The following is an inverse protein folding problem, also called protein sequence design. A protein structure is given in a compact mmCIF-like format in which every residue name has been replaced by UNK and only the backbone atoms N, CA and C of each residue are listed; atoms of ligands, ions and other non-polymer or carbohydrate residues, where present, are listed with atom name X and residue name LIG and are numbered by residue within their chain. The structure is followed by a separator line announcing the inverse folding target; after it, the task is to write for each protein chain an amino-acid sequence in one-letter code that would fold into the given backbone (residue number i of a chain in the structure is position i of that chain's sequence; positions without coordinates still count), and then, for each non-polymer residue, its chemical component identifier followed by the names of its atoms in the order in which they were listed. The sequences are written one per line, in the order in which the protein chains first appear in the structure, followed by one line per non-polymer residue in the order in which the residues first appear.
data_IF_192825843576
#
_entry.id   IF_192825843576
#
_cell.length_a   1.000
_cell.length_b   1.000
_cell.length_c   1.000
_cell.angle_alpha   90.00
_cell.angle_beta   90.00
_cell.angle_gamma   90.00
#
_symmetry.space_group_name_H-M   'P 1'
#
loop_
_entity.id
_entity.type
_entity.pdbx_description
1 polymer ?
#
# COMPACT_ATOMS: atom_id res chain seq x y z
N UNK A 1 12.23 6.31 -25.32
CA UNK A 1 11.90 4.25 -25.25
C UNK A 1 10.45 4.67 -25.76
N UNK A 2 9.84 4.06 -26.52
CA UNK A 2 8.61 4.01 -26.74
C UNK A 2 7.78 2.86 -25.64
N UNK A 3 6.66 3.45 -25.25
CA UNK A 3 6.15 2.73 -23.34
C UNK A 3 4.86 1.27 -24.56
N UNK A 4 5.69 0.32 -23.85
CA UNK A 4 4.78 -0.92 -24.46
C UNK A 4 5.46 -1.62 -23.05
N UNK A 5 3.94 -2.48 -22.28
CA UNK A 5 3.77 -2.92 -21.17
C UNK A 5 3.31 -4.80 -21.67
N UNK A 6 4.57 -5.54 -21.46
CA UNK A 6 4.07 -7.08 -21.86
C UNK A 6 4.27 -7.58 -20.37
N UNK A 7 2.82 -7.35 -20.06
CA UNK A 7 2.55 -8.53 -18.54
C UNK A 7 2.86 -9.34 -17.99
N UNK A 8 3.42 -10.44 -18.96
CA UNK A 8 3.83 -11.77 -18.87
C UNK A 8 5.50 -11.59 -18.57
N UNK A 9 5.94 -10.88 -19.54
CA UNK A 9 7.61 -10.93 -19.17
C UNK A 9 7.41 -10.00 -17.92
N UNK A 10 6.71 -8.78 -17.63
CA UNK A 10 7.29 -8.06 -16.73
C UNK A 10 7.08 -8.61 -15.30
N UNK A 11 5.37 -9.53 -15.51
CA UNK A 11 5.20 -10.04 -14.26
C UNK A 11 6.63 -10.99 -13.80
N UNK A 12 7.00 -11.99 -15.05
CA UNK A 12 8.19 -13.09 -14.60
C UNK A 12 9.28 -13.07 -14.24
N UNK A 13 10.16 -11.65 -14.63
CA UNK A 13 10.89 -10.68 -14.20
C UNK A 13 10.47 -10.47 -12.58
N UNK A 14 9.37 -9.93 -12.74
CA UNK A 14 8.90 -9.45 -10.66
C UNK A 14 8.95 -10.93 -10.01
N UNK A 15 8.81 -11.73 -10.80
CA UNK A 15 8.34 -13.33 -9.63
C UNK A 15 9.73 -13.87 -9.47
N UNK A 16 11.10 -13.22 -10.45
CA UNK A 16 12.38 -13.58 -10.10
C UNK A 16 13.17 -12.71 -9.22
N UNK A 17 12.52 -11.35 -9.26
CA UNK A 17 13.28 -10.10 -8.97
C UNK A 17 13.31 -10.71 -7.24
N UNK A 18 12.01 -11.33 -6.62
CA UNK A 18 11.32 -11.24 -5.41
C UNK A 18 12.22 -12.33 -4.89
N UNK A 19 12.11 -13.59 -6.21
CA UNK A 19 13.25 -14.76 -5.56
C UNK A 19 14.46 -14.43 -4.90
N UNK A 20 15.11 -13.44 -5.86
CA UNK A 20 16.72 -13.15 -5.93
C UNK A 20 16.74 -11.93 -4.36
N UNK A 21 15.64 -11.63 -4.66
CA UNK A 21 15.69 -10.36 -3.46
C UNK A 21 15.32 -11.10 -1.50
N UNK A 22 14.36 -12.36 -1.62
CA UNK A 22 14.26 -12.98 -0.78
C UNK A 22 15.88 -13.79 -0.52
N UNK A 23 16.14 -14.77 -1.53
CA UNK A 23 17.55 -15.23 -1.37
C UNK A 23 19.22 -14.67 -0.62
N UNK A 24 19.05 -13.13 -1.27
CA UNK A 24 19.91 -12.45 -0.55
C UNK A 24 19.60 -11.50 0.64
N UNK A 25 18.43 -11.63 0.75
CA UNK A 25 18.51 -10.23 2.57
C UNK A 25 17.76 -12.14 3.54
N UNK A 26 17.74 -12.99 3.21
CA UNK A 26 17.03 -14.02 4.19
C UNK A 26 17.46 -15.50 4.02
N UNK A 27 16.80 -16.69 3.93
CA UNK A 27 17.27 -17.71 3.59
C UNK A 27 15.98 -18.60 2.90
N UNK A 28 16.14 -19.82 2.88
CA UNK A 28 15.04 -20.56 2.01
C UNK A 28 13.55 -20.77 3.38
N UNK A 29 13.95 -20.30 4.27
CA UNK A 29 12.61 -20.75 5.54
C UNK A 29 12.31 -19.01 5.61
N UNK A 30 12.75 -17.81 5.43
CA UNK A 30 12.09 -16.74 5.11
C UNK A 30 10.64 -16.60 4.96
N UNK A 31 9.78 -16.08 5.73
CA UNK A 31 8.66 -15.71 5.34
C UNK A 31 8.28 -14.03 4.73
N UNK A 32 7.38 -13.66 4.35
CA UNK A 32 6.99 -12.06 4.24
C UNK A 32 5.38 -12.25 4.88
N UNK A 33 5.68 -10.76 5.87
CA UNK A 33 4.36 -10.59 6.19
C UNK A 33 3.92 -9.24 5.03
N UNK A 34 2.71 -9.18 4.81
CA UNK A 34 1.87 -8.51 3.69
C UNK A 34 0.52 -7.93 4.61
N UNK A 35 0.32 -6.74 4.67
CA UNK A 35 -0.61 -6.32 5.03
C UNK A 35 -1.98 -5.90 3.80
N UNK A 36 -3.10 -7.17 4.16
CA UNK A 36 -3.78 -7.14 3.24
C UNK A 36 -5.50 -6.20 3.59
N UNK A 37 -5.40 -5.43 2.75
CA UNK A 37 -6.82 -4.25 2.44
C UNK A 37 -7.59 -4.86 1.99
N UNK A 38 -7.92 -6.11 1.13
CA UNK A 38 -8.59 -6.30 -0.08
C UNK A 38 -8.58 -5.31 -1.11
N UNK A 39 -7.89 -4.51 -1.44
CA UNK A 39 -7.32 -3.66 -2.97
C UNK A 39 -6.36 -3.96 -3.41
N UNK A 40 -6.69 -3.47 -4.59
CA UNK A 40 -5.65 -3.78 -6.19
C UNK A 40 -4.18 -4.27 -5.64
N UNK A 41 -3.93 -3.32 -4.93
CA UNK A 41 -2.28 -3.59 -4.91
C UNK A 41 -2.15 -4.14 -3.63
N UNK A 42 -2.36 -4.36 -2.79
CA UNK A 42 -2.24 -5.61 -1.84
C UNK A 42 -2.07 -6.94 -2.34
N UNK A 43 -3.45 -6.96 -3.33
CA UNK A 43 -3.94 -8.05 -3.64
C UNK A 43 -2.95 -8.55 -4.58
N UNK A 44 -2.26 -7.62 -5.98
CA UNK A 44 -1.47 -7.88 -6.60
C UNK A 44 -0.05 -8.43 -6.31
N UNK A 45 0.22 -7.68 -5.19
CA UNK A 45 1.45 -7.92 -4.08
C UNK A 45 1.29 -9.92 -3.65
N UNK A 46 0.45 -9.86 -2.89
CA UNK A 46 0.09 -11.20 -2.34
C UNK A 46 -0.12 -12.26 -3.23
N UNK A 47 -0.38 -11.85 -5.29
CA UNK A 47 -0.25 -13.36 -5.92
C UNK A 47 0.77 -13.20 -6.04
N UNK A 48 1.71 -12.29 -6.49
CA UNK A 48 3.07 -11.59 -6.53
C UNK A 48 4.14 -13.34 -5.83
N UNK A 49 3.83 -12.42 -4.52
CA UNK A 49 4.50 -13.54 -3.26
C UNK A 49 4.25 -15.25 -3.20
N UNK A 50 3.19 -15.12 -3.68
CA UNK A 50 2.85 -16.88 -3.60
C UNK A 50 3.03 -17.02 -4.85
N UNK A 51 3.04 -16.81 -6.18
CA UNK A 51 4.24 -17.06 -7.16
C UNK A 51 5.32 -17.35 -6.97
N UNK A 52 5.78 -16.70 -6.48
CA UNK A 52 7.44 -16.25 -5.72
C UNK A 52 7.40 -17.45 -4.78
N UNK A 53 7.38 -17.68 -4.22
CA UNK A 53 7.88 -18.14 -2.78
C UNK A 53 6.89 -19.32 -2.29
N UNK A 54 5.69 -19.40 -2.82
CA UNK A 54 5.07 -20.32 -2.37
C UNK A 54 3.78 -19.90 -1.16
N UNK A 55 2.44 -20.61 -1.19
CA UNK A 55 1.90 -19.73 -0.11
C UNK A 55 1.99 -19.81 1.59
N UNK A 56 2.82 -20.88 1.42
CA UNK A 56 3.18 -21.41 3.47
C UNK A 56 4.60 -20.25 3.46
N UNK A 57 4.80 -19.60 2.42
CA UNK A 57 6.03 -18.49 3.12
C UNK A 57 5.27 -16.87 3.00
N UNK A 58 4.22 -17.04 2.79
CA UNK A 58 3.19 -15.57 2.65
C UNK A 58 2.51 -15.76 3.97
N UNK A 59 2.59 -14.91 4.63
CA UNK A 59 1.29 -14.30 6.10
C UNK A 59 0.38 -13.04 5.83
N UNK A 60 -0.47 -13.02 5.56
CA UNK A 60 -1.76 -11.88 5.58
C UNK A 60 -1.80 -11.53 6.78
N UNK A 61 -1.57 -9.77 7.11
CA UNK A 61 -2.85 -9.66 8.29
C UNK A 61 -3.46 -8.45 8.04
N UNK A 62 -4.77 -8.43 7.94
CA UNK A 62 -5.85 -7.70 8.20
C UNK A 62 -5.95 -7.34 9.17
N UNK A 63 -5.98 -5.82 9.03
CA UNK A 63 -5.91 -4.26 10.33
C UNK A 63 -6.65 -3.53 10.30
N UNK A 64 -8.05 -4.22 10.64
CA UNK A 64 -9.57 -3.20 10.81
C UNK A 64 -8.87 -2.10 12.03
N UNK A 65 -9.57 -1.20 11.82
CA UNK A 65 -9.60 -0.06 12.72
C UNK A 65 -11.22 0.10 12.93
N UNK A 66 -11.63 -0.61 14.35
CA UNK A 66 -12.65 -1.05 14.30
C UNK A 66 -13.67 -1.84 13.61
N UNK A 67 -14.85 -1.20 13.31
CA UNK A 67 -15.56 -2.35 12.28
C UNK A 67 -15.38 -1.81 10.58
N UNK A 68 -14.74 -2.54 10.00
CA UNK A 68 -14.63 -2.20 8.28
C UNK A 68 -15.78 -3.06 7.62
N UNK A 69 -16.10 -1.93 7.02
CA UNK A 69 -17.58 -2.91 5.74
C UNK A 69 -16.48 -3.64 4.87
N UNK A 70 -15.43 -3.31 4.27
CA UNK A 70 -14.98 -4.25 3.35
C UNK A 70 -14.03 -5.58 3.35
N UNK A 71 -13.51 -5.58 5.07
CA UNK A 71 -12.90 -6.42 5.13
C UNK A 71 -13.00 -8.06 4.42
N UNK A 72 -14.21 -8.29 4.17
CA UNK A 72 -14.69 -9.53 3.04
C UNK A 72 -14.22 -9.36 1.78
N UNK A 73 -13.61 -8.05 1.31
CA UNK A 73 -12.62 -8.35 0.52
C UNK A 73 -11.25 -9.05 0.89
N UNK A 74 -10.69 -8.31 2.06
CA UNK A 74 -9.79 -9.03 2.63
C UNK A 74 -9.43 -10.51 3.03
N UNK A 75 -10.73 -10.76 3.28
CA UNK A 75 -10.59 -12.45 3.41
C UNK A 75 -10.99 -13.26 2.37
N UNK A 76 -11.70 -12.51 1.10
CA UNK A 76 -11.75 -13.00 -0.47
C UNK A 76 -10.23 -13.96 -0.83
N UNK A 77 -9.42 -12.65 -0.76
CA UNK A 77 -8.37 -12.55 -1.35
C UNK A 77 -7.73 -13.54 -0.74
N UNK A 78 -7.53 -13.65 0.94
CA UNK A 78 -6.54 -15.08 1.85
C UNK A 78 -6.86 -16.31 1.12
N UNK A 79 -8.06 -16.27 1.04
CA UNK A 79 -8.94 -17.70 0.47
C UNK A 79 -8.96 -17.87 -0.11
N UNK A 80 -8.57 -17.34 -1.04
CA UNK A 80 -8.46 -17.32 -2.51
C UNK A 80 -7.39 -18.02 -3.13
N UNK A 81 -6.09 -17.00 -2.33
CA UNK A 81 -4.70 -17.63 -2.13
C UNK A 81 -4.22 -18.47 -1.16
N UNK A 82 -4.82 -18.90 -0.31
CA UNK A 82 -5.02 -20.15 0.73
C UNK A 82 -3.68 -19.75 1.50
N UNK A 83 -3.43 -18.67 1.65
CA UNK A 83 -2.37 -18.14 2.70
C UNK A 83 -2.53 -18.22 4.02
N UNK A 84 -2.07 -18.57 5.03
CA UNK A 84 -1.66 -17.94 6.32
C UNK A 84 -2.33 -16.83 6.63
N UNK A 85 -3.26 -15.97 7.66
CA UNK A 85 -3.28 -15.07 7.31
C UNK A 85 -3.90 -14.70 9.18
N UNK A 86 -4.24 -13.66 10.06
CA UNK A 86 -4.40 -12.91 10.79
C UNK A 86 -5.34 -11.81 10.89
N UNK A 87 -6.02 -11.81 11.25
CA UNK A 87 -6.97 -10.29 12.27
C UNK A 87 -5.99 -9.75 13.49
N UNK A 88 -5.24 -8.65 13.15
CA UNK A 88 -5.27 -7.98 14.46
C UNK A 88 -6.21 -6.48 14.72
N UNK A 89 -6.76 -6.18 15.35
CA UNK A 89 -7.97 -5.11 15.45
C UNK A 89 -6.94 -3.79 15.97
N UNK A 90 -6.32 -3.03 15.38
CA UNK A 90 -5.74 -1.85 15.95
C UNK A 90 -6.27 -0.57 16.64
N UNK A 91 -8.08 -0.89 16.53
CA UNK A 91 -8.81 0.43 17.50
C UNK A 91 -8.24 0.38 18.85
N UNK A 92 -8.16 -0.60 19.39
CA UNK A 92 -7.97 -0.53 20.86
C UNK A 92 -6.35 -0.07 20.86
N UNK A 93 -5.39 0.57 20.24
CA UNK A 93 -3.99 0.84 20.03
C UNK A 93 -4.10 2.41 19.88
N UNK A 94 -5.22 2.42 18.63
CA UNK A 94 -5.49 3.90 18.46
C UNK A 94 -6.60 4.75 19.34
N UNK A 95 -7.14 4.46 19.85
CA UNK A 95 -7.88 4.81 20.98
C UNK A 95 -6.98 5.47 22.51
N UNK A 96 -6.72 4.39 22.74
CA UNK A 96 -5.15 4.08 23.56
C UNK A 96 -4.33 5.43 23.46
N UNK A 97 -3.99 5.58 22.06
CA UNK A 97 -3.11 6.93 21.86
C UNK A 97 -3.71 8.22 21.72
N UNK A 98 -5.06 8.31 20.91
CA UNK A 98 -6.02 9.19 21.26
C UNK A 98 -6.44 9.90 23.02
N UNK A 99 -6.15 8.92 24.13
CA UNK A 99 -6.79 8.93 25.83
C UNK A 99 -5.35 9.73 25.98
N UNK A 100 -4.21 9.08 25.32
CA UNK A 100 -2.87 9.68 26.21
C UNK A 100 -2.15 11.39 25.67
N UNK A 101 -3.02 11.42 24.57
CA UNK A 101 -3.08 12.64 23.70
C UNK A 101 -3.61 13.95 24.81
N UNK A 102 -5.45 13.25 25.37
CA UNK A 102 -5.96 14.18 26.10
C UNK A 102 -5.04 14.59 27.29
N UNK A 103 -5.10 13.28 27.78
CA UNK A 103 -4.32 13.29 29.39
C UNK A 103 -2.56 13.90 29.45
N UNK A 104 -2.03 14.29 28.39
CA UNK A 104 -1.06 15.25 28.02
C UNK A 104 -0.69 16.37 27.69
N UNK A 105 -2.43 16.64 27.40
CA UNK A 105 -3.22 18.03 27.11
C UNK A 105 -2.79 17.99 25.83
N UNK A 106 -2.09 17.27 24.94
CA UNK A 106 -1.78 17.55 23.32
C UNK A 106 -3.24 17.83 22.35
N UNK A 107 -4.36 17.22 23.26
CA UNK A 107 -5.77 17.36 22.72
C UNK A 107 -6.85 17.81 23.74
N UNK A 108 -7.87 18.77 23.10
CA UNK A 108 -8.97 18.60 24.00
C UNK A 108 -9.91 17.55 24.23
N UNK A 109 -10.40 17.17 25.38
CA UNK A 109 -11.70 16.50 25.18
C UNK A 109 -12.57 16.87 24.26
N UNK A 110 -13.53 16.01 23.41
CA UNK A 110 -14.54 16.44 23.06
C UNK A 110 -15.65 16.66 23.79
N UNK A 111 -16.19 17.92 23.66
CA UNK A 111 -17.66 18.48 24.82
C UNK A 111 -18.83 17.59 24.44
N UNK A 112 -19.14 16.70 23.73
CA UNK A 112 -20.31 16.46 23.18
C UNK A 112 -20.13 14.66 23.49
N UNK A 113 -20.92 13.96 23.90
CA UNK A 113 -21.28 12.58 24.07
C UNK A 113 -21.67 11.88 22.75
N UNK A 114 -21.71 12.74 21.83
CA UNK A 114 -22.59 12.14 20.51
C UNK A 114 -21.58 12.16 19.32
N UNK A 115 -21.09 11.04 19.55
CA UNK A 115 -20.26 10.51 18.02
C UNK A 115 -19.45 11.41 17.47
N UNK A 116 -18.88 12.31 18.17
CA UNK A 116 -17.75 12.91 17.91
C UNK A 116 -16.10 12.98 18.44
N UNK A 117 -15.94 11.76 19.20
CA UNK A 117 -14.38 11.66 19.56
C UNK A 117 -13.31 11.97 18.70
N UNK A 118 -13.63 11.78 17.43
CA UNK A 118 -12.92 11.69 16.43
C UNK A 118 -12.62 13.24 16.25
N UNK A 119 -13.45 14.27 16.70
CA UNK A 119 -13.50 15.77 15.97
C UNK A 119 -12.43 16.33 17.02
N UNK A 120 -12.08 15.65 18.40
CA UNK A 120 -10.92 16.59 18.57
C UNK A 120 -9.17 16.36 18.21
N UNK A 121 -9.66 15.30 17.10
CA UNK A 121 -8.28 15.03 16.65
C UNK A 121 -8.13 15.64 15.10
N UNK A 122 -6.97 16.51 14.62
CA UNK A 122 -6.95 16.60 13.40
C UNK A 122 -6.91 16.19 12.26
N UNK A 123 -7.46 16.53 10.98
CA UNK A 123 -7.43 15.64 10.29
C UNK A 123 -6.39 14.77 9.51
N UNK A 124 -4.97 15.56 9.60
CA UNK A 124 -3.49 14.89 9.85
C UNK A 124 -3.26 13.32 10.92
N UNK A 125 -4.18 13.73 11.99
CA UNK A 125 -3.98 12.88 13.10
C UNK A 125 -5.08 11.38 12.58
N UNK A 126 -6.28 11.98 12.08
CA UNK A 126 -7.30 10.23 12.06
C UNK A 126 -6.93 9.90 10.99
N UNK A 127 -5.90 10.58 9.73
CA UNK A 127 -5.49 9.61 8.53
C UNK A 127 -4.31 8.73 8.22
N UNK A 128 -3.11 9.74 9.26
CA UNK A 128 -1.99 9.07 9.51
C UNK A 128 -1.66 8.03 10.68
N UNK A 129 -2.80 8.36 11.66
CA UNK A 129 -1.92 7.69 12.85
C UNK A 129 -2.55 6.07 12.53
N UNK A 130 -3.89 5.54 11.81
CA UNK A 130 -3.85 4.27 11.75
C UNK A 130 -2.94 3.52 10.74
N UNK A 131 -2.54 4.45 9.81
CA UNK A 131 -1.01 3.79 8.68
C UNK A 131 -0.33 3.35 9.34
N UNK A 132 0.48 3.95 10.28
CA UNK A 132 1.26 3.93 11.08
C UNK A 132 1.34 3.25 12.12
N UNK A 133 0.34 2.76 13.26
CA UNK A 133 -0.06 1.69 13.76
C UNK A 133 -0.37 0.54 12.55
N UNK A 134 -0.49 0.59 11.57
CA UNK A 134 -0.85 -0.32 10.95
C UNK A 134 0.97 -0.82 10.57
N UNK A 135 1.92 0.04 10.31
CA UNK A 135 3.33 -0.62 10.32
C UNK A 135 3.64 -1.27 11.66
N UNK A 136 3.16 -0.08 12.39
CA UNK A 136 3.95 -1.07 14.15
C UNK A 136 2.92 -2.73 14.23
N UNK A 137 2.24 -2.90 13.42
CA UNK A 137 1.57 -3.70 13.59
C UNK A 137 2.22 -4.95 12.48
N UNK A 138 2.45 -4.77 11.01
CA UNK A 138 3.19 -5.77 10.49
C UNK A 138 4.66 -5.80 11.03
N UNK A 139 5.75 -5.21 11.22
CA UNK A 139 7.04 -5.38 11.96
C UNK A 139 6.81 -6.06 13.63
N UNK A 140 5.44 -6.04 14.50
CA UNK A 140 5.75 -6.45 15.53
C UNK A 140 5.20 -7.97 15.13
N UNK A 141 4.23 -7.92 14.36
CA UNK A 141 4.13 -9.81 13.56
C UNK A 141 4.79 -10.36 13.14
N UNK A 142 5.83 -9.76 12.52
CA UNK A 142 6.88 -9.93 11.95
C UNK A 142 8.03 -10.63 12.84
N UNK A 143 7.91 -9.85 14.06
CA UNK A 143 9.09 -9.65 14.90
C UNK A 143 8.43 -11.20 15.98
N UNK A 144 7.30 -11.47 16.07
CA UNK A 144 6.84 -12.52 16.64
C UNK A 144 6.68 -13.46 16.07
N UNK A 145 6.86 -13.84 14.67
CA UNK A 145 6.67 -15.24 13.87
C UNK A 145 8.30 -15.42 13.60
N UNK A 146 8.87 -14.64 13.74
CA UNK A 146 10.28 -14.78 13.50
C UNK A 146 10.64 -15.08 11.65
N UNK A 147 12.05 -14.41 11.45
CA UNK A 147 12.76 -14.87 10.10
C UNK A 147 11.68 -13.96 9.25
N UNK A 148 10.92 -12.73 9.68
CA UNK A 148 10.12 -12.75 8.08
C UNK A 148 10.78 -11.33 7.69
N UNK A 149 10.13 -10.84 6.66
CA UNK A 149 10.59 -9.44 5.82
C UNK A 149 8.78 -8.78 5.54
N UNK A 150 8.66 -7.49 5.88
CA UNK A 150 7.63 -6.67 5.28
C UNK A 150 7.73 -6.25 4.24
N UNK A 151 6.65 -6.89 3.24
CA UNK A 151 6.30 -6.13 2.36
C UNK A 151 5.43 -5.10 2.15
N UNK A 152 6.23 -3.65 1.19
CA UNK A 152 5.75 -2.52 0.85
C UNK A 152 4.65 -2.74 -0.54
N UNK A 153 2.90 -2.04 -0.39
CA UNK A 153 2.23 -2.42 -1.57
C UNK A 153 2.43 -0.90 -2.20
N UNK A 154 2.68 -0.24 -2.09
CA UNK A 154 3.12 1.44 -2.83
C UNK A 154 3.40 1.49 -3.71
N UNK A 155 2.51 2.01 -4.90
CA UNK A 155 2.75 1.86 -6.67
C UNK A 155 2.95 3.18 -7.07
N UNK A 156 3.72 3.35 -8.15
CA UNK A 156 4.59 3.80 -9.00
C UNK A 156 3.66 5.65 -8.83
N UNK A 157 2.22 5.12 -9.28
CA UNK A 157 1.44 6.46 -9.11
C UNK A 157 1.06 7.18 -8.81
N UNK A 158 0.71 6.31 -6.86
CA UNK A 158 0.83 6.77 -5.48
C UNK A 158 2.02 7.58 -5.07
N UNK A 159 3.37 6.96 -5.12
CA UNK A 159 4.72 7.41 -4.82
C UNK A 159 4.83 9.04 -5.49
N UNK A 160 4.59 8.81 -6.71
CA UNK A 160 4.90 10.09 -7.55
C UNK A 160 4.01 11.34 -6.86
N UNK A 161 2.92 11.32 -6.28
CA UNK A 161 1.87 12.13 -5.82
C UNK A 161 2.28 12.06 -4.32
N UNK A 162 2.93 11.18 -3.71
CA UNK A 162 3.14 11.12 -1.82
C UNK A 162 1.76 10.78 -1.52
N UNK A 163 0.67 10.41 -2.20
CA UNK A 163 -0.77 9.60 -1.40
C UNK A 163 -0.62 8.77 -0.85
N UNK A 164 1.03 8.79 0.66
CA UNK A 164 0.91 7.62 1.38
C UNK A 164 1.42 8.31 2.78
N UNK A 165 0.97 7.66 3.92
CA UNK A 165 1.63 8.33 5.11
C UNK A 165 3.25 7.81 5.17
N UNK A 166 4.34 8.46 5.45
CA UNK A 166 5.32 8.58 5.64
C UNK A 166 5.49 7.78 6.91
N UNK A 167 6.53 6.53 7.26
CA UNK A 167 6.45 5.63 7.54
C UNK A 167 5.58 4.97 8.40
N UNK A 168 4.20 5.18 7.78
CA UNK A 168 3.12 4.15 7.83
C UNK A 168 2.95 3.45 6.50
N UNK A 169 1.87 3.38 5.87
CA UNK A 169 1.73 2.42 4.52
C UNK A 169 2.91 2.79 4.04
N UNK A 170 3.93 3.85 3.27
CA UNK A 170 5.10 3.94 3.11
C UNK A 170 5.99 2.67 3.42
N UNK A 171 6.39 2.48 4.78
CA UNK A 171 7.11 1.78 4.59
C UNK A 171 7.29 0.25 4.71
N UNK A 172 8.36 -0.61 4.46
CA UNK A 172 8.53 -2.09 4.40
C UNK A 172 10.17 -2.66 3.88
N UNK A 173 10.28 -3.19 4.17
CA UNK A 173 11.60 -4.38 3.77
C UNK A 173 12.43 -3.79 2.60
N UNK A 174 11.21 -3.71 1.43
CA UNK A 174 10.91 -4.00 0.06
C UNK A 174 9.86 -3.52 -0.67
N UNK A 175 10.15 -2.94 -1.90
CA UNK A 175 8.50 -3.07 -2.89
C UNK A 175 8.81 -3.36 -4.35
N UNK A 176 7.80 -4.43 -4.45
CA UNK A 176 8.14 -4.96 -5.42
C UNK A 176 7.49 -4.08 -6.65
N UNK A 177 6.44 -3.27 -6.34
CA UNK A 177 5.34 -2.65 -7.27
C UNK A 177 5.61 -0.99 -7.63
N UNK A 178 6.82 -0.71 -6.76
CA UNK A 178 6.75 0.60 -6.53
C UNK A 178 7.56 1.71 -7.79
N UNK A 179 7.93 0.51 -8.50
CA UNK A 179 8.18 1.34 -10.21
C UNK A 179 7.08 1.05 -11.32
N UNK A 180 5.33 0.72 -10.69
CA UNK A 180 4.88 0.15 -11.49
C UNK A 180 3.61 1.10 -11.14
N UNK A 181 2.78 1.26 -12.57
CA UNK A 181 2.38 2.02 -12.42
C UNK A 181 0.78 2.04 -11.64
N UNK A 182 -0.36 2.15 -11.60
CA UNK A 182 -1.75 1.52 -10.94
C UNK A 182 -1.99 1.05 -12.46
N UNK A 183 -2.33 1.30 -13.54
CA UNK A 183 -3.03 0.27 -14.58
C UNK A 183 -1.99 -1.16 -14.52
N UNK A 184 -0.90 -0.87 -14.98
CA UNK A 184 0.05 -1.94 -15.05
C UNK A 184 0.24 -3.23 -13.67
N UNK A 185 -0.43 -2.39 -12.04
CA UNK A 185 -0.68 -3.25 -11.57
C UNK A 185 -1.78 -4.38 -11.91
N UNK A 186 -2.93 -3.31 -11.67
CA UNK A 186 -4.36 -4.31 -12.60
C UNK A 186 -4.15 -5.33 -13.64
N UNK A 187 -3.24 -4.66 -14.74
CA UNK A 187 -2.84 -5.68 -15.57
C UNK A 187 -2.20 -7.26 -15.05
N UNK A 188 -1.46 -6.89 -14.18
CA UNK A 188 -0.84 -8.22 -13.20
C UNK A 188 -1.60 -8.84 -12.47
N UNK A 189 -2.39 -8.35 -11.80
CA UNK A 189 -3.62 -8.92 -10.57
C UNK A 189 -3.95 -9.68 -11.95
N UNK A 190 -4.44 -9.03 -12.88
CA UNK A 190 -5.63 -9.84 -14.34
C UNK A 190 -4.86 -10.96 -14.65
N UNK A 191 -3.56 -10.73 -14.80
CA UNK A 191 -2.37 -11.80 -15.72
C UNK A 191 -2.35 -13.01 -14.49
N UNK A 192 -2.37 -12.50 -13.09
CA UNK A 192 -1.91 -13.48 -12.00
C UNK A 192 -3.43 -14.38 -11.68
N UNK A 193 -4.58 -13.95 -12.38
CA UNK A 193 -6.05 -14.60 -12.07
C UNK A 193 -6.96 -14.55 -10.68
N UNK A 194 -6.39 -13.17 -10.60
CA UNK A 194 -7.54 -12.83 -9.13
C UNK A 194 -8.74 -12.13 -9.63
N UNK A 195 -9.78 -12.21 -8.51
CA UNK A 195 -10.92 -11.91 -8.85
C UNK A 195 -11.39 -10.41 -9.15
N UNK A 196 -11.48 -10.21 -10.29
CA UNK A 196 -12.02 -8.87 -11.02
C UNK A 196 -12.33 -8.23 -10.15
N UNK A 197 -13.21 -8.53 -9.18
CA UNK A 197 -13.75 -7.17 -7.87
C UNK A 197 -12.67 -6.82 -6.91
N UNK A 198 -11.55 -7.72 -6.60
CA UNK A 198 -10.73 -6.94 -6.24
C UNK A 198 -9.50 -6.20 -6.79
N UNK A 199 -9.56 -6.65 -8.10
CA UNK A 199 -8.30 -5.51 -9.22
C UNK A 199 -8.76 -4.55 -9.75
N UNK A 200 -10.02 -4.27 -9.80
CA UNK A 200 -10.79 -3.54 -10.29
C UNK A 200 -11.62 -2.74 -9.16
N UNK A 201 -11.35 -3.08 -8.20
CA UNK A 201 -11.95 -2.02 -6.90
C UNK A 201 -11.87 -0.34 -7.08
N UNK A 202 -12.38 0.42 -7.48
CA UNK A 202 -11.92 1.93 -7.27
C UNK A 202 -11.42 1.97 -5.88
N UNK A 203 -10.10 2.80 -5.76
CA UNK A 203 -9.38 3.16 -4.93
C UNK A 203 -10.04 4.11 -4.06
N UNK A 204 -9.86 3.56 -2.70
CA UNK A 204 -10.64 4.27 -1.67
C UNK A 204 -9.51 4.33 -0.60
N UNK A 205 -9.32 4.56 0.49
CA UNK A 205 -8.97 5.03 2.09
C UNK A 205 -9.39 4.13 2.91
N UNK A 206 -10.93 3.55 2.55
CA UNK A 206 -11.71 3.01 3.41
C UNK A 206 -12.27 3.89 4.40
N UNK A 207 -11.98 5.00 4.84
CA UNK A 207 -12.14 6.12 5.63
C UNK A 207 -13.52 7.48 5.42
N UNK A 208 -13.38 7.89 3.94
CA UNK A 208 -14.08 9.25 4.16
C UNK A 208 -15.26 9.02 3.06
N UNK A 209 -15.76 7.98 2.48
CA UNK A 209 -16.50 7.36 1.40
C UNK A 209 -15.87 8.03 0.06
N UNK A 210 -14.97 8.82 0.00
CA UNK A 210 -14.42 9.45 -1.43
C UNK A 210 -13.46 8.74 -1.55
N UNK A 211 -12.91 8.32 -3.04
CA UNK A 211 -12.19 8.10 -3.93
C UNK A 211 -10.76 9.11 -3.80
N UNK A 212 -10.05 8.14 -3.86
CA UNK A 212 -8.15 8.97 -4.34
C UNK A 212 -8.75 9.92 -4.85
N UNK A 213 -8.94 9.65 -6.26
CA UNK A 213 -9.37 10.60 -7.19
C UNK A 213 -10.06 11.58 -7.01
N UNK A 214 -10.68 11.57 -6.10
CA UNK A 214 -11.79 12.68 -5.48
C UNK A 214 -10.75 13.77 -4.82
N UNK A 215 -9.59 12.75 -3.76
CA UNK A 215 -9.16 13.71 -2.70
C UNK A 215 -7.54 13.95 -3.53
N UNK A 216 -7.48 13.41 -4.86
CA UNK A 216 -6.56 14.41 -5.68
C UNK A 216 -6.76 15.66 -6.01
N UNK A 217 -7.88 15.35 -6.58
CA UNK A 217 -8.61 16.14 -7.66
C UNK A 217 -7.73 15.99 -9.25
N UNK A 218 -6.90 15.17 -9.52
CA UNK A 218 -6.80 14.31 -11.07
C UNK A 218 -7.43 12.62 -10.72
N UNK A 219 -6.71 12.17 -12.09
CA UNK A 219 -6.85 10.88 -12.03
C UNK A 219 -5.35 9.89 -12.13
N UNK A 220 -5.30 8.59 -11.74
CA UNK A 220 -4.25 8.26 -11.76
C UNK A 220 -3.73 8.02 -13.17
N UNK A 221 -4.96 7.79 -14.28
CA UNK A 221 -4.67 8.00 -15.55
C UNK A 221 -3.49 9.59 -16.14
N UNK A 222 -4.24 10.32 -15.41
CA UNK A 222 -3.14 11.16 -16.01
C UNK A 222 -2.05 11.41 -15.31
N UNK A 223 -1.73 10.86 -13.89
CA UNK A 223 -0.10 10.51 -13.50
C UNK A 223 0.63 9.30 -14.53
N UNK A 224 -0.23 8.01 -14.81
CA UNK A 224 0.57 7.08 -15.51
C UNK A 224 0.65 7.64 -17.17
N UNK A 225 0.09 8.52 -17.68
CA UNK A 225 0.42 8.67 -19.31
C UNK A 225 1.40 10.09 -19.02
N UNK A 226 1.47 10.94 -17.99
CA UNK A 226 2.61 11.51 -17.64
C UNK A 226 3.92 10.82 -17.62
N UNK A 227 3.92 9.47 -16.44
CA UNK A 227 5.53 9.18 -16.22
C UNK A 227 5.43 7.80 -17.14
N UNK A 228 4.74 7.49 -17.88
CA UNK A 228 5.05 6.31 -19.35
C UNK A 228 5.31 7.12 -20.29
N UNK A 229 4.61 8.27 -20.98
CA UNK A 229 4.16 8.56 -22.41
C UNK A 229 4.64 10.09 -22.33
N UNK A 230 4.81 10.90 -21.18
CA UNK A 230 4.90 12.47 -21.13
C UNK A 230 3.92 12.84 -21.35
N UNK A 231 2.99 12.54 -22.11
CA UNK A 231 2.16 13.15 -21.80
C UNK A 231 1.29 13.96 -21.08
N UNK A 232 1.44 15.41 -21.42
CA UNK A 232 0.54 16.77 -20.49
C UNK A 232 -0.70 16.85 -20.64
N UNK A 233 -1.47 16.34 -19.59
CA UNK A 233 -3.01 16.46 -19.58
C UNK A 233 -3.21 18.05 -19.12
N UNK A 234 -4.97 17.96 -18.58
CA UNK A 234 -5.15 19.27 -18.14
C UNK A 234 -4.83 19.40 -16.42
N UNK A 235 -4.63 18.69 -16.28
CA UNK A 235 -4.36 18.63 -14.48
C UNK A 235 -2.53 18.36 -14.59
N UNK A 236 -1.60 18.82 -15.09
CA UNK A 236 -0.23 18.43 -15.88
C UNK A 236 0.26 19.39 -14.14
N UNK A 237 -0.41 20.73 -14.33
CA UNK A 237 0.57 21.63 -13.15
C UNK A 237 0.28 21.19 -11.82
N UNK A 238 -0.88 20.60 -11.49
CA UNK A 238 -1.27 20.12 -9.91
C UNK A 238 -0.49 18.94 -9.71
N UNK A 239 -0.41 18.00 -10.67
CA UNK A 239 -0.10 16.94 -10.61
C UNK A 239 1.90 16.98 -10.53
N UNK A 240 2.46 17.66 -10.99
CA UNK A 240 3.86 18.33 -10.74
C UNK A 240 4.58 19.17 -9.74
N UNK A 241 2.92 20.14 -9.39
CA UNK A 241 3.10 21.14 -7.53
C UNK A 241 3.27 19.47 -6.89
N UNK A 242 2.39 18.62 -6.82
CA UNK A 242 2.01 17.43 -5.99
C UNK A 242 3.31 16.51 -5.92
N UNK A 243 3.69 15.97 -6.88
CA UNK A 243 5.28 15.74 -7.17
C UNK A 243 6.00 16.29 -6.28
N UNK A 244 6.52 17.73 -6.97
CA UNK A 244 7.54 18.17 -6.31
C UNK A 244 7.14 18.71 -4.67
N UNK A 245 6.11 18.42 -3.88
CA UNK A 245 5.48 18.58 -2.46
C UNK A 245 6.66 17.30 -1.84
N UNK A 246 6.08 16.44 -2.61
CA UNK A 246 5.93 14.97 -1.93
C UNK A 246 7.29 14.24 -2.24
N UNK A 247 7.79 13.69 -3.10
CA UNK A 247 8.74 13.35 -3.89
C UNK A 247 9.82 12.78 -2.44
N UNK A 248 10.21 14.08 -1.79
CA UNK A 248 10.96 13.68 -0.41
C UNK A 248 11.08 12.18 0.24
N UNK A 249 9.52 12.03 0.27
CA UNK A 249 9.26 10.63 1.15
C UNK A 249 10.08 9.20 0.65
N UNK A 250 9.87 9.63 -0.78
CA UNK A 250 10.35 8.48 -1.58
C UNK A 250 11.85 8.51 -1.71
N UNK A 251 12.20 9.42 -1.88
CA UNK A 251 13.66 9.88 -1.43
C UNK A 251 14.24 9.40 -0.31
N UNK A 252 13.78 9.53 0.70
CA UNK A 252 14.20 9.47 2.18
C UNK A 252 13.96 8.18 2.59
N UNK A 253 13.13 6.81 2.38
CA UNK A 253 12.45 5.53 2.37
C UNK A 253 13.17 4.66 1.26
N UNK A 254 13.42 5.18 0.28
CA UNK A 254 14.21 4.55 -0.97
C UNK A 254 14.13 2.77 -0.92
N UNK A 255 13.38 2.41 -0.68
CA UNK A 255 13.08 1.07 -0.62
C UNK A 255 13.34 0.19 -1.79
N UNK A 256 14.32 -1.01 -1.51
CA UNK A 256 14.87 -1.85 -2.34
C UNK A 256 13.34 -2.12 -3.39
N UNK A 257 13.53 -2.17 -4.64
CA UNK A 257 12.53 -1.74 -5.84
C UNK A 257 12.88 -2.57 -6.89
N UNK A 258 12.18 -3.69 -7.79
CA UNK A 258 11.95 -4.23 -9.13
C UNK A 258 12.02 -2.61 -9.99
N UNK A 259 13.08 -2.85 -11.08
CA UNK A 259 13.01 -1.49 -12.21
C UNK A 259 12.59 -2.42 -13.36
N UNK A 260 11.18 -1.82 -13.81
CA UNK A 260 11.12 -2.52 -15.09
C UNK A 260 11.81 -1.62 -16.57
N UNK A 261 12.06 -2.52 -17.50
CA UNK A 261 12.66 -1.46 -18.38
C UNK A 261 11.57 -0.60 -19.59
N UNK A 262 11.28 0.19 -18.85
CA UNK A 262 10.07 1.02 -19.05
C UNK A 262 10.48 2.74 -19.06
N UNK A 263 9.65 3.46 -19.70
CA UNK A 263 10.26 5.34 -20.06
C UNK A 263 9.43 5.61 -18.60
N UNK A 264 10.39 6.65 -17.80
CA UNK A 264 9.79 7.06 -16.45
C UNK A 264 9.97 8.61 -16.78
N UNK A 265 9.39 9.55 -16.90
CA UNK A 265 9.70 10.79 -17.36
C UNK A 265 9.42 11.70 -15.57
N UNK A 266 10.06 11.22 -15.12
CA UNK A 266 9.66 11.52 -13.21
C UNK A 266 11.78 11.23 -12.95
N UNK A 267 11.71 12.39 -12.38
CA UNK A 267 13.27 12.22 -10.99
C UNK A 267 12.92 11.29 -10.14
N UNK A 268 13.15 10.28 -9.65
CA UNK A 268 12.79 9.52 -8.31
C UNK A 268 14.23 8.36 -8.28
#
# INVERSE_FOLDING_TARGET
MEYNFDVKKITEELVEWIRTWIKNNGNDSTKVIIGVSGGKDSSTVSALLVKALGKDRVVGIMMPNGTQKDISDSQKLVDHLGIQHFTVNINKAYRGLQKAFIEAGIAEPAESLSGAADDAFTPGFRTNTPARLRMTTLYGAAAMIGNCRVVNTCNLSEDLVGYSTFYGDSAGDFAPISKLTTEEVVQIGDYLGLPHDLTHKAPSDGMCGKTDEDNLGFTYHEINEIARRGIKGPNYDKIIQKYNWNIFKVRIINLPCYRPDLPLNFEI
#
